data_IF_412074981595
#
_entry.id   IF_412074981595
#
_cell.length_a   1.000
_cell.length_b   1.000
_cell.length_c   1.000
_cell.angle_alpha   90.00
_cell.angle_beta   90.00
_cell.angle_gamma   90.00
#
_symmetry.space_group_name_H-M   'P 1'
#
loop_
_entity.id
_entity.type
_entity.pdbx_description
1 polymer ?
#
# COMPACT_ATOMS: atom_id res chain seq x y z
N UNK A 1 52.81 35.39 70.27
CA UNK A 1 52.75 34.75 69.00
C UNK A 1 51.24 34.01 67.77
N UNK A 2 50.22 33.82 68.73
CA UNK A 2 49.18 33.13 68.47
C UNK A 2 47.92 33.76 67.14
N UNK A 3 48.21 35.33 67.32
CA UNK A 3 47.36 35.78 66.53
C UNK A 3 47.53 35.93 65.01
N UNK A 4 48.65 35.91 64.60
CA UNK A 4 48.84 36.47 63.34
C UNK A 4 49.05 34.66 62.16
N UNK A 5 49.43 33.79 62.92
CA UNK A 5 48.88 32.43 62.06
C UNK A 5 47.60 32.45 61.87
N UNK A 6 46.34 32.12 62.95
CA UNK A 6 44.91 31.80 62.50
C UNK A 6 44.66 33.00 61.74
N UNK A 7 45.42 34.41 61.47
CA UNK A 7 44.94 35.34 60.43
C UNK A 7 45.29 35.13 58.55
N UNK A 8 46.15 34.22 58.81
CA UNK A 8 46.90 33.57 57.40
C UNK A 8 45.84 32.32 56.75
N UNK A 9 45.76 31.60 58.23
CA UNK A 9 44.78 30.59 57.94
C UNK A 9 43.64 30.66 57.12
N UNK A 10 42.66 31.97 57.82
CA UNK A 10 42.04 32.45 57.34
C UNK A 10 42.05 33.17 56.21
N UNK A 11 43.05 33.99 55.44
CA UNK A 11 43.46 34.55 54.43
C UNK A 11 43.48 33.41 53.04
N UNK A 12 44.07 32.27 53.69
CA UNK A 12 44.28 31.28 52.62
C UNK A 12 42.91 30.74 52.35
N UNK A 13 42.43 30.31 53.30
CA UNK A 13 40.86 29.69 52.78
C UNK A 13 40.00 30.21 51.96
N UNK A 14 40.14 31.87 52.45
CA UNK A 14 39.23 32.86 51.73
C UNK A 14 39.98 33.16 49.77
N UNK A 15 41.17 32.40 49.79
CA UNK A 15 41.36 32.85 48.63
C UNK A 15 40.74 32.02 47.94
N UNK A 16 41.18 30.44 48.48
CA UNK A 16 40.83 28.78 48.02
C UNK A 16 39.34 28.95 47.69
N UNK A 17 38.48 29.62 48.43
CA UNK A 17 37.29 29.60 47.98
C UNK A 17 36.91 30.78 46.80
N UNK A 18 37.05 31.56 46.75
CA UNK A 18 37.64 32.87 45.72
C UNK A 18 38.05 32.23 44.27
N UNK A 19 38.96 30.77 44.36
CA UNK A 19 39.26 30.28 43.28
C UNK A 19 38.72 29.34 42.83
N UNK A 20 38.08 28.78 43.50
CA UNK A 20 37.35 27.52 43.44
C UNK A 20 35.73 28.28 42.52
N UNK A 21 35.41 29.00 43.27
CA UNK A 21 34.23 30.37 42.80
C UNK A 21 33.98 30.60 41.05
N UNK A 22 35.33 31.24 40.93
CA UNK A 22 35.75 31.79 39.96
C UNK A 22 35.87 30.39 38.56
N UNK A 23 36.55 29.01 39.36
CA UNK A 23 36.80 27.92 37.90
C UNK A 23 35.34 27.32 38.12
N UNK A 24 34.23 27.58 38.99
CA UNK A 24 33.33 27.06 38.70
C UNK A 24 32.50 28.20 37.81
N UNK A 25 32.43 29.42 37.64
CA UNK A 25 32.02 30.38 36.62
C UNK A 25 32.58 29.99 35.50
N UNK A 26 33.64 29.49 35.46
CA UNK A 26 34.66 29.64 33.74
C UNK A 26 34.39 28.06 33.31
N UNK A 27 33.68 27.49 34.07
CA UNK A 27 33.01 26.15 33.29
C UNK A 27 31.88 25.80 32.88
N UNK A 28 31.11 27.22 33.84
CA UNK A 28 29.50 26.83 33.52
C UNK A 28 29.77 27.68 32.15
N UNK A 29 30.75 28.99 31.64
CA UNK A 29 31.07 29.65 30.47
C UNK A 29 31.20 28.93 29.42
N UNK A 30 32.11 27.41 29.65
CA UNK A 30 32.47 26.80 28.33
C UNK A 30 31.36 25.82 28.24
N UNK A 31 30.49 25.31 29.13
CA UNK A 31 29.55 24.38 28.63
C UNK A 31 28.55 25.17 28.03
N UNK A 32 28.21 26.65 28.54
CA UNK A 32 27.13 27.26 27.38
C UNK A 32 27.55 27.41 26.32
N UNK A 33 28.93 27.97 26.01
CA UNK A 33 29.32 27.96 24.64
C UNK A 33 29.45 26.99 23.87
N UNK A 34 29.62 25.58 24.52
CA UNK A 34 29.87 24.59 23.80
C UNK A 34 28.16 24.22 23.16
N UNK A 35 27.24 24.08 24.06
CA UNK A 35 26.05 23.95 24.08
C UNK A 35 25.18 24.66 22.66
N UNK A 36 25.64 25.80 22.98
CA UNK A 36 25.42 26.89 21.52
C UNK A 36 25.73 26.46 20.24
N UNK A 37 27.44 26.21 20.43
CA UNK A 37 28.06 25.63 19.08
C UNK A 37 26.98 24.27 18.36
N UNK A 38 26.69 23.01 19.34
CA UNK A 38 25.85 21.86 19.37
C UNK A 38 24.66 22.21 18.53
N UNK A 39 23.89 23.00 19.09
CA UNK A 39 22.75 23.93 18.97
C UNK A 39 22.54 24.05 17.16
N UNK A 40 23.75 24.78 17.09
CA UNK A 40 23.87 25.07 15.54
C UNK A 40 24.51 24.02 14.42
N UNK A 41 25.33 23.50 15.17
CA UNK A 41 25.52 22.22 14.20
C UNK A 41 24.26 21.19 13.99
N UNK A 42 23.63 21.41 14.66
CA UNK A 42 22.48 20.54 14.55
C UNK A 42 21.37 21.20 13.74
N UNK A 43 20.86 22.37 14.21
CA UNK A 43 20.54 23.12 13.31
C UNK A 43 20.67 23.22 11.61
N UNK A 44 22.24 23.23 11.24
CA UNK A 44 22.77 23.36 10.02
C UNK A 44 22.47 21.69 9.38
N UNK A 45 22.98 20.45 10.01
CA UNK A 45 22.58 19.31 9.51
C UNK A 45 21.16 18.90 9.44
N UNK A 46 20.00 19.86 9.85
CA UNK A 46 18.98 19.65 9.84
C UNK A 46 18.11 20.52 8.31
N UNK A 47 19.14 21.65 8.20
CA UNK A 47 18.80 22.40 6.64
C UNK A 47 19.34 21.15 5.56
N UNK A 48 20.48 20.87 5.67
CA UNK A 48 21.46 20.01 4.99
C UNK A 48 20.54 19.00 4.32
N UNK A 49 19.54 17.97 5.42
CA UNK A 49 19.19 16.91 5.40
C UNK A 49 17.99 17.29 4.77
N UNK A 50 17.21 18.80 4.33
CA UNK A 50 16.30 18.67 4.12
C UNK A 50 16.45 19.75 2.66
N UNK A 51 17.62 20.10 2.29
CA UNK A 51 17.83 20.01 0.46
C UNK A 51 18.23 19.21 0.04
N UNK A 52 18.89 18.06 0.67
CA UNK A 52 19.49 16.89 0.02
C UNK A 52 18.03 15.94 -0.10
N UNK A 53 16.93 16.18 0.77
CA UNK A 53 15.65 15.30 0.52
C UNK A 53 14.61 16.26 -0.56
N UNK A 54 14.73 17.78 -1.07
CA UNK A 54 14.45 18.29 -2.38
C UNK A 54 14.96 17.74 -3.39
N UNK A 55 16.25 18.11 -3.40
CA UNK A 55 16.82 17.57 -4.99
C UNK A 55 16.77 15.78 -4.95
N UNK A 56 16.74 15.29 -4.13
CA UNK A 56 16.42 13.62 -4.19
C UNK A 56 14.81 13.45 -4.81
N UNK A 57 13.85 14.58 -4.02
CA UNK A 57 12.29 14.22 -4.80
C UNK A 57 12.32 14.60 -6.17
N UNK A 58 12.93 15.50 -6.64
CA UNK A 58 12.81 16.20 -8.02
C UNK A 58 13.23 15.27 -8.72
N UNK A 59 14.91 14.55 -8.25
CA UNK A 59 15.61 13.42 -9.16
C UNK A 59 14.66 12.11 -9.43
N UNK A 60 13.94 12.01 -8.05
CA UNK A 60 12.85 10.50 -8.39
C UNK A 60 11.94 11.06 -8.83
N UNK A 61 11.22 12.03 -8.86
CA UNK A 61 10.13 12.66 -9.49
C UNK A 61 10.06 12.59 -11.29
N UNK A 62 11.33 12.83 -11.89
CA UNK A 62 11.70 12.99 -13.07
C UNK A 62 12.04 11.67 -13.62
N UNK A 63 12.74 10.50 -12.99
CA UNK A 63 13.00 9.27 -12.98
C UNK A 63 11.74 8.77 -13.06
N UNK A 64 10.44 8.92 -12.38
CA UNK A 64 8.99 8.18 -11.95
C UNK A 64 8.44 8.33 -13.62
N UNK A 65 8.59 10.50 -13.80
CA UNK A 65 8.23 10.24 -15.07
C UNK A 65 8.81 9.69 -16.60
N UNK A 66 9.61 9.35 -16.44
CA UNK A 66 10.82 8.73 -17.98
C UNK A 66 10.48 7.48 -17.39
N UNK A 67 10.22 6.60 -16.85
CA UNK A 67 9.50 5.03 -16.77
C UNK A 67 8.02 5.21 -16.52
N UNK A 68 7.34 5.84 -16.85
CA UNK A 68 5.93 6.32 -16.84
C UNK A 68 5.41 6.54 -18.26
N UNK A 69 6.85 7.20 -19.18
CA UNK A 69 6.48 7.08 -20.66
C UNK A 69 6.79 5.90 -21.28
N UNK A 70 8.01 5.73 -20.83
CA UNK A 70 8.42 4.34 -21.51
C UNK A 70 7.16 3.17 -21.86
N UNK A 71 6.89 3.20 -20.51
CA UNK A 71 5.21 1.94 -20.16
C UNK A 71 4.59 2.35 -20.76
N UNK A 72 4.17 3.67 -21.17
CA UNK A 72 3.08 4.52 -21.98
C UNK A 72 3.42 3.85 -23.44
N UNK A 73 4.64 3.69 -24.12
CA UNK A 73 5.16 4.14 -25.52
C UNK A 73 5.03 2.31 -25.64
N UNK A 74 4.75 1.21 -25.01
CA UNK A 74 5.16 0.07 -24.94
C UNK A 74 3.58 -0.59 -24.74
N UNK A 75 2.99 -0.04 -24.31
CA UNK A 75 1.11 -0.08 -24.07
C UNK A 75 0.61 0.15 -25.31
N UNK A 76 0.97 1.56 -25.54
CA UNK A 76 0.42 1.58 -27.22
C UNK A 76 0.62 0.59 -28.48
N UNK A 77 2.27 0.19 -28.60
CA UNK A 77 2.36 -0.68 -29.29
C UNK A 77 1.72 -2.07 -28.69
N UNK A 78 1.14 -2.87 -27.67
CA UNK A 78 0.56 -3.57 -27.91
C UNK A 78 -0.63 -3.26 -27.96
N UNK A 79 -1.51 -2.53 -28.05
CA UNK A 79 -2.89 -1.95 -28.25
C UNK A 79 -2.92 -1.90 -29.80
N UNK A 80 -2.11 -1.11 -30.40
CA UNK A 80 -1.91 -1.26 -32.05
C UNK A 80 -2.01 -2.94 -32.40
N UNK A 81 -1.15 -3.95 -31.98
CA UNK A 81 -1.29 -4.94 -32.49
C UNK A 81 -2.19 -6.14 -32.09
N UNK A 82 -3.23 -5.63 -30.98
CA UNK A 82 -4.38 -5.69 -30.83
C UNK A 82 -5.66 -5.40 -31.78
N UNK A 83 -5.14 -4.77 -32.47
CA UNK A 83 -6.41 -4.02 -33.85
C UNK A 83 -6.33 -4.65 -34.75
N UNK A 84 -6.78 -6.55 -34.24
CA UNK A 84 -7.44 -7.03 -35.30
C UNK A 84 -8.60 -6.84 -35.34
N UNK A 85 -9.68 -6.97 -35.93
CA UNK A 85 -10.74 -7.25 -35.99
C UNK A 85 -11.58 -7.52 -34.89
N UNK A 86 -12.54 -7.12 -33.82
CA UNK A 86 -13.23 -6.97 -33.45
C UNK A 86 -14.22 -8.58 -33.71
N UNK A 87 -14.07 -9.66 -32.96
CA UNK A 87 -15.16 -11.14 -33.09
C UNK A 87 -16.50 -10.58 -32.81
N UNK A 88 -17.36 -10.23 -33.55
CA UNK A 88 -18.89 -9.92 -33.54
C UNK A 88 -19.41 -11.19 -32.50
N UNK A 89 -19.32 -11.75 -31.81
CA UNK A 89 -20.65 -12.53 -31.19
C UNK A 89 -21.76 -11.44 -30.38
N UNK A 90 -22.84 -11.52 -30.36
CA UNK A 90 -23.61 -10.95 -29.39
C UNK A 90 -24.03 -12.00 -28.32
N UNK A 91 -24.05 -11.98 -27.25
CA UNK A 91 -24.24 -12.93 -25.75
C UNK A 91 -25.71 -12.47 -25.66
N UNK A 92 -26.54 -13.54 -25.91
CA UNK A 92 -27.87 -13.76 -25.41
C UNK A 92 -27.50 -12.92 -24.35
N UNK A 93 -29.02 -11.81 -23.85
CA UNK A 93 -29.13 -10.72 -22.66
C UNK A 93 -28.13 -9.14 -22.42
N UNK A 94 -28.16 -8.52 -22.77
CA UNK A 94 -27.27 -7.34 -22.79
C UNK A 94 -27.01 -7.48 -21.43
N UNK A 95 -25.40 -7.19 -21.34
CA UNK A 95 -24.85 -7.60 -20.10
C UNK A 95 -24.80 -5.96 -19.26
N UNK A 96 -25.35 -4.82 -20.08
CA UNK A 96 -25.61 -3.63 -19.36
C UNK A 96 -26.99 -3.51 -18.60
N UNK A 97 -27.82 -4.44 -19.01
CA UNK A 97 -29.46 -4.25 -18.00
C UNK A 97 -28.98 -4.91 -17.04
N UNK A 98 -28.23 -6.56 -16.78
CA UNK A 98 -27.59 -6.75 -15.83
C UNK A 98 -27.03 -6.36 -14.76
N UNK A 99 -25.94 -5.15 -15.03
CA UNK A 99 -25.27 -4.54 -14.44
C UNK A 99 -25.90 -3.44 -13.46
N UNK A 100 -26.79 -2.82 -14.34
CA UNK A 100 -27.79 -1.78 -14.13
C UNK A 100 -28.75 -1.97 -13.07
N UNK A 101 -29.17 -3.54 -13.38
CA UNK A 101 -30.24 -4.08 -12.22
C UNK A 101 -29.52 -4.05 -10.80
N UNK A 102 -28.01 -4.59 -10.62
CA UNK A 102 -27.15 -5.06 -10.14
C UNK A 102 -27.24 -3.69 -8.91
N UNK A 103 -26.49 -2.68 -9.40
CA UNK A 103 -26.12 -0.96 -9.40
C UNK A 103 -27.85 -0.64 -8.39
N UNK A 104 -28.65 -0.85 -9.28
CA UNK A 104 -29.50 -0.44 -8.04
C UNK A 104 -30.46 -1.92 -7.34
N UNK A 105 -29.97 -2.72 -6.78
CA UNK A 105 -30.28 -3.63 -6.07
C UNK A 105 -29.10 -3.39 -4.89
N UNK A 106 -28.16 -2.90 -4.88
CA UNK A 106 -26.82 -2.62 -4.67
C UNK A 106 -27.13 -1.13 -3.98
N UNK A 107 -27.74 -0.07 -4.47
CA UNK A 107 -28.09 1.29 -3.71
C UNK A 107 -27.00 2.20 -4.46
N UNK A 108 -26.12 1.93 -5.43
CA UNK A 108 -24.49 2.40 -5.67
C UNK A 108 -24.79 2.92 -6.31
N UNK A 109 -24.47 4.83 -6.03
CA UNK A 109 -24.17 6.17 -6.62
C UNK A 109 -23.18 5.73 -7.38
N UNK A 110 -23.50 5.56 -8.88
CA UNK A 110 -22.88 5.63 -9.89
C UNK A 110 -22.55 7.05 -10.50
N UNK A 111 -23.34 8.31 -10.12
CA UNK A 111 -23.20 9.30 -10.94
C UNK A 111 -22.16 10.34 -10.01
N UNK A 112 -21.83 10.25 -8.74
CA UNK A 112 -20.92 10.81 -7.87
C UNK A 112 -19.43 10.00 -7.93
N UNK A 113 -19.64 8.75 -7.79
CA UNK A 113 -18.64 7.62 -6.75
C UNK A 113 -17.69 6.68 -8.06
N UNK A 114 -16.67 6.52 -8.07
CA UNK A 114 -16.06 5.61 -8.90
C UNK A 114 -16.22 3.97 -7.76
N UNK A 115 -16.86 3.18 -7.70
CA UNK A 115 -17.06 2.10 -6.83
C UNK A 115 -16.43 0.88 -7.06
N UNK A 116 -15.22 0.84 -6.17
CA UNK A 116 -14.11 -0.45 -6.26
C UNK A 116 -14.86 -1.70 -5.38
N UNK A 117 -14.80 -2.94 -6.28
CA UNK A 117 -15.33 -3.74 -5.09
C UNK A 117 -14.10 -4.70 -4.85
N UNK A 118 -13.68 -5.31 -3.70
CA UNK A 118 -12.97 -6.51 -3.30
C UNK A 118 -13.49 -7.28 -2.81
N UNK A 119 -13.17 -8.54 -3.55
CA UNK A 119 -13.32 -10.36 -3.17
C UNK A 119 -12.50 -10.82 -2.82
N UNK A 120 -12.66 -11.90 -2.96
CA UNK A 120 -11.52 -13.15 -2.09
C UNK A 120 -12.11 -13.85 -0.77
N UNK A 121 -11.68 -15.27 -0.93
CA UNK A 121 -11.74 -15.95 -0.14
C UNK A 121 -11.38 -15.21 1.71
N UNK A 122 -12.17 -15.66 2.82
CA UNK A 122 -11.74 -15.84 4.22
C UNK A 122 -9.98 -15.76 4.38
N UNK A 123 -9.37 -14.25 4.93
CA UNK A 123 -8.05 -14.39 5.36
C UNK A 123 -7.39 -14.14 4.72
N UNK A 124 -7.76 -13.54 3.42
CA UNK A 124 -7.04 -13.16 2.25
C UNK A 124 -6.26 -11.53 2.27
N UNK A 125 -6.82 -11.42 2.93
CA UNK A 125 -6.22 -9.77 3.93
C UNK A 125 -6.91 -8.60 3.27
N UNK A 126 -8.30 -8.65 2.56
CA UNK A 126 -9.37 -7.94 2.39
C UNK A 126 -9.37 -6.59 2.79
N UNK A 127 -9.79 -6.68 4.28
CA UNK A 127 -9.61 -5.62 5.03
C UNK A 127 -8.68 -4.95 5.32
N UNK A 128 -6.93 -5.60 5.58
CA UNK A 128 -5.97 -5.16 5.54
C UNK A 128 -5.69 -4.21 4.78
N UNK A 129 -6.15 -4.56 3.26
CA UNK A 129 -5.63 -3.63 2.18
C UNK A 129 -6.61 -2.42 1.55
N UNK A 130 -7.57 -2.76 1.96
CA UNK A 130 -8.66 -1.15 2.03
C UNK A 130 -8.05 -0.65 3.12
N UNK A 131 -8.02 -0.91 4.42
CA UNK A 131 -7.27 0.22 5.07
C UNK A 131 -5.71 0.51 4.98
N UNK A 132 -5.02 -0.04 4.11
CA UNK A 132 -3.66 0.18 3.69
C UNK A 132 -3.69 1.11 2.91
N UNK A 133 -4.37 0.87 1.55
CA UNK A 133 -4.89 2.23 0.62
C UNK A 133 -5.29 3.19 1.12
N UNK A 134 -6.09 3.14 2.00
CA UNK A 134 -6.34 4.24 2.64
C UNK A 134 -5.39 5.26 3.62
N UNK A 135 -4.58 4.65 3.96
CA UNK A 135 -3.55 5.21 4.58
C UNK A 135 -3.72 4.84 6.26
N UNK A 136 -4.45 3.76 6.88
CA UNK A 136 -5.05 3.72 8.05
C UNK A 136 -4.49 2.31 8.87
N UNK A 137 -4.39 2.12 9.99
CA UNK A 137 -3.68 1.02 10.73
C UNK A 137 -5.22 0.04 11.08
N UNK A 138 -4.98 -1.33 11.40
CA UNK A 138 -6.32 -1.51 11.90
C UNK A 138 -6.90 -1.22 13.11
N UNK A 139 -5.84 -1.05 13.91
CA UNK A 139 -6.38 -0.13 15.34
C UNK A 139 -7.22 1.24 15.05
N UNK A 140 -7.37 1.67 13.70
CA UNK A 140 -7.73 3.02 13.48
C UNK A 140 -9.30 2.96 13.69
N UNK A 141 -10.23 4.18 14.15
CA UNK A 141 -11.58 3.87 14.54
C UNK A 141 -12.11 3.88 13.19
N UNK A 142 -11.91 4.67 11.79
CA UNK A 142 -12.43 4.35 10.98
C UNK A 142 -11.73 2.85 9.70
N UNK A 143 -11.16 1.76 10.46
CA UNK A 143 -10.16 1.34 9.76
C UNK A 143 -11.70 0.17 9.74
N UNK A 144 -11.44 -0.70 8.16
CA UNK A 144 -11.87 -1.80 7.72
C UNK A 144 -11.89 -2.76 9.18
N UNK A 145 -13.05 -3.46 9.91
CA UNK A 145 -12.25 -4.58 11.10
C UNK A 145 -11.85 -5.64 10.57
N UNK A 146 -10.67 -6.16 11.10
CA UNK A 146 -9.89 -7.65 10.72
C UNK A 146 -10.45 -8.47 11.82
N UNK A 147 -11.54 -7.77 12.67
CA UNK A 147 -11.84 -9.09 13.72
C UNK A 147 -12.68 -10.08 12.83
N UNK A 148 -12.50 -11.53 12.99
CA UNK A 148 -13.01 -13.06 12.93
C UNK A 148 -14.49 -12.94 13.55
N UNK A 149 -15.18 -12.05 13.35
CA UNK A 149 -16.72 -12.13 13.99
C UNK A 149 -17.17 -11.85 12.34
N UNK A 150 -18.15 -13.12 12.36
CA UNK A 150 -18.96 -13.80 11.73
C UNK A 150 -20.27 -12.71 12.18
N UNK A 151 -20.36 -11.50 11.29
CA UNK A 151 -21.21 -10.70 11.66
C UNK A 151 -21.55 -9.30 10.42
N UNK A 152 -22.25 -9.72 9.26
CA UNK A 152 -23.07 -9.20 8.66
C UNK A 152 -23.10 -9.37 7.46
N UNK A 153 -23.91 -10.49 6.70
CA UNK A 153 -23.38 -10.60 5.05
C UNK A 153 -24.37 -9.69 4.55
N UNK A 154 -23.85 -8.40 5.07
CA UNK A 154 -23.92 -6.73 4.09
C UNK A 154 -22.34 -6.55 3.49
N UNK A 155 -22.82 -6.07 2.13
CA UNK A 155 -21.55 -5.48 1.81
C UNK A 155 -21.03 -4.06 2.11
N UNK A 156 -20.37 -3.86 2.92
CA UNK A 156 -20.08 -2.33 3.48
C UNK A 156 -18.84 -1.58 2.50
N UNK A 157 -19.05 -0.04 2.62
CA UNK A 157 -18.17 0.40 2.08
C UNK A 157 -17.55 1.65 2.61
N UNK A 158 -16.12 1.81 2.17
CA UNK A 158 -15.49 2.71 2.66
C UNK A 158 -14.85 3.77 2.24
N UNK A 159 -14.81 4.73 2.13
CA UNK A 159 -14.13 6.45 1.58
C UNK A 159 -12.74 7.00 2.57
N UNK A 160 -11.76 7.47 1.86
CA UNK A 160 -10.93 7.81 2.02
C UNK A 160 -11.28 8.81 3.87
N UNK A 161 -10.20 8.64 4.79
CA UNK A 161 -10.35 9.53 5.76
C UNK A 161 -10.10 10.61 5.38
N UNK A 162 -10.09 11.46 4.48
CA UNK A 162 -9.86 12.67 3.79
C UNK A 162 -10.04 12.99 2.48
N UNK A 163 -10.18 14.42 2.35
CA UNK A 163 -10.87 14.73 0.78
C UNK A 163 -9.85 14.27 -0.54
N UNK A 164 -8.35 14.10 -0.25
CA UNK A 164 -7.96 13.56 -1.08
C UNK A 164 -8.62 12.48 -2.46
N UNK A 165 -9.55 11.49 -1.89
CA UNK A 165 -10.46 11.49 -3.19
C UNK A 165 -12.03 11.04 -2.65
N UNK A 166 -12.28 12.04 -2.82
CA UNK A 166 -13.80 12.58 -2.36
C UNK A 166 -14.60 11.34 -3.19
N UNK A 167 -14.30 11.08 -4.20
CA UNK A 167 -15.44 10.12 -5.06
C UNK A 167 -14.97 8.84 -5.39
N UNK A 168 -14.37 8.39 -4.57
CA UNK A 168 -13.72 7.06 -4.65
C UNK A 168 -14.42 5.84 -3.71
N UNK A 169 -15.02 4.75 -3.56
CA UNK A 169 -15.69 3.86 -2.60
C UNK A 169 -15.01 2.80 -2.76
N UNK A 170 -14.76 1.99 -1.78
CA UNK A 170 -14.03 0.75 -1.88
C UNK A 170 -15.52 -0.02 -0.90
N UNK A 171 -15.79 -1.30 -1.49
CA UNK A 171 -16.27 -1.87 -0.95
C UNK A 171 -15.83 -3.53 -0.58
N UNK A 172 -15.87 -4.05 0.21
CA UNK A 172 -15.54 -5.23 0.63
C UNK A 172 -16.67 -6.07 1.19
N UNK A 173 -17.04 -7.27 -0.60
CA UNK A 173 -17.55 -8.05 0.02
C UNK A 173 -17.01 -8.99 0.73
N UNK A 174 -18.36 -9.36 2.11
CA UNK A 174 -17.92 -10.13 2.90
C UNK A 174 -18.00 -11.95 2.06
N UNK A 175 -17.27 -12.64 2.54
CA UNK A 175 -17.58 -14.54 2.19
C UNK A 175 -17.48 -15.40 3.71
N UNK A 176 -18.38 -16.03 4.14
CA UNK A 176 -18.41 -16.73 4.57
C UNK A 176 -17.68 -18.21 4.75
N UNK A 177 -16.79 -18.81 4.92
CA UNK A 177 -16.11 -20.38 5.34
C UNK A 177 -17.11 -21.40 5.39
N UNK A 178 -18.60 -20.76 5.53
CA UNK A 178 -20.06 -21.96 5.41
C UNK A 178 -20.64 -21.66 4.57
N UNK A 179 -20.58 -20.54 3.44
CA UNK A 179 -21.27 -20.79 2.14
C UNK A 179 -20.95 -21.65 1.66
N UNK A 180 -22.01 -22.64 1.41
CA UNK A 180 -21.54 -24.10 0.97
C UNK A 180 -22.74 -23.58 -0.72
N UNK A 181 -22.22 -23.17 -1.70
CA UNK A 181 -22.87 -22.77 -2.99
C UNK A 181 -22.26 -23.01 -3.87
N UNK A 182 -22.23 -23.45 -5.18
CA UNK A 182 -21.80 -23.44 -6.35
C UNK A 182 -20.54 -22.02 -6.82
N UNK A 183 -19.27 -22.23 -7.29
CA UNK A 183 -18.55 -21.37 -7.76
C UNK A 183 -18.88 -20.41 -8.65
N UNK A 184 -19.90 -20.42 -9.35
CA UNK A 184 -20.46 -19.51 -10.65
C UNK A 184 -21.57 -18.36 -9.78
N UNK A 185 -21.96 -18.91 -9.11
CA UNK A 185 -23.03 -18.09 -8.63
C UNK A 185 -23.24 -17.23 -7.66
N UNK A 186 -21.57 -17.46 -7.30
CA UNK A 186 -21.29 -16.47 -6.26
C UNK A 186 -21.17 -14.86 -6.60
N UNK A 187 -20.60 -14.70 -8.33
CA UNK A 187 -20.36 -13.41 -8.19
C UNK A 187 -22.01 -12.69 -9.11
N UNK A 188 -22.94 -13.59 -9.47
CA UNK A 188 -24.37 -12.78 -9.48
C UNK A 188 -24.98 -12.43 -8.80
N UNK A 189 -25.05 -13.44 -7.49
CA UNK A 189 -25.65 -13.57 -6.28
C UNK A 189 -25.41 -12.35 -5.35
N UNK A 190 -23.92 -11.61 -5.09
CA UNK A 190 -23.35 -10.58 -4.37
C UNK A 190 -23.53 -9.68 -5.57
N UNK A 191 -23.62 -9.32 -7.03
CA UNK A 191 -23.98 -8.80 -7.80
C UNK A 191 -22.66 -7.72 -7.78
N UNK A 192 -21.63 -8.84 -8.00
CA UNK A 192 -19.98 -7.97 -7.79
C UNK A 192 -19.88 -7.27 -9.40
N UNK A 193 -20.54 -7.29 -10.60
CA UNK A 193 -20.86 -6.69 -11.60
C UNK A 193 -21.43 -5.27 -11.60
N UNK A 194 -21.89 -5.08 -10.52
CA UNK A 194 -21.96 -3.68 -10.23
C UNK A 194 -21.04 -3.07 -9.97
N UNK A 195 -19.94 -3.07 -9.90
CA UNK A 195 -19.05 -2.35 -9.09
C UNK A 195 -18.23 -1.91 -10.92
N UNK A 196 -17.13 -0.54 -10.42
CA UNK A 196 -16.80 0.14 -11.77
C UNK A 196 -15.28 -1.03 -11.76
N UNK A 197 -14.39 -1.36 -11.12
CA UNK A 197 -13.77 -2.53 -11.06
C UNK A 197 -13.63 -3.32 -9.66
N UNK A 198 -12.94 -4.63 -10.46
CA UNK A 198 -13.05 -5.28 -9.26
C UNK A 198 -11.51 -5.82 -9.18
N UNK A 199 -11.59 -6.20 -7.90
CA UNK A 199 -9.67 -6.20 -7.40
C UNK A 199 -10.32 -7.93 -6.45
N UNK A 200 -9.56 -9.15 -6.74
CA UNK A 200 -9.86 -10.26 -6.47
C UNK A 200 -8.57 -10.42 -5.62
N UNK A 201 -8.64 -10.46 -4.71
CA UNK A 201 -7.25 -11.40 -3.58
C UNK A 201 -7.45 -12.39 -3.21
N UNK A 202 -6.33 -13.40 -3.79
CA UNK A 202 -6.08 -14.43 -3.85
C UNK A 202 -5.18 -15.25 -2.51
N UNK A 203 -5.33 -16.11 -2.67
CA UNK A 203 -3.89 -16.81 -1.34
C UNK A 203 -3.12 -17.57 -1.77
N UNK A 204 -2.34 -17.99 -1.62
CA UNK A 204 -1.00 -18.68 -1.73
C UNK A 204 -0.83 -19.31 -3.64
N UNK A 205 -1.77 -20.04 -3.88
CA UNK A 205 -2.80 -21.02 -4.46
C UNK A 205 -4.09 -19.91 -5.16
N UNK A 206 -4.37 -20.10 -6.30
CA UNK A 206 -5.06 -19.51 -7.27
C UNK A 206 -6.29 -20.77 -7.14
N UNK A 207 -7.26 -20.08 -6.35
CA UNK A 207 -8.32 -21.09 -6.23
C UNK A 207 -9.39 -21.44 -7.39
N UNK A 208 -10.17 -22.16 -7.14
CA UNK A 208 -11.17 -22.05 -8.37
C UNK A 208 -12.09 -21.06 -8.68
N UNK A 209 -12.59 -20.35 -7.69
CA UNK A 209 -13.45 -19.21 -6.92
C UNK A 209 -13.22 -18.19 -7.37
N UNK A 210 -11.89 -17.63 -7.51
CA UNK A 210 -10.89 -16.64 -7.74
C UNK A 210 -10.90 -16.69 -9.37
N UNK A 211 -11.24 -17.27 -10.09
CA UNK A 211 -10.58 -17.84 -11.65
C UNK A 211 -12.55 -17.13 -11.91
N UNK A 212 -12.99 -18.29 -11.18
CA UNK A 212 -14.54 -18.07 -11.65
C UNK A 212 -15.26 -16.20 -11.78
N UNK A 213 -14.35 -15.52 -10.80
CA UNK A 213 -15.32 -14.44 -10.54
C UNK A 213 -14.61 -13.21 -11.59
N UNK A 214 -12.96 -14.34 -11.73
CA UNK A 214 -12.46 -13.15 -13.16
C UNK A 214 -12.86 -13.33 -14.18
N UNK A 215 -13.18 -14.73 -14.59
CA UNK A 215 -13.78 -14.82 -15.67
C UNK A 215 -15.46 -14.27 -16.30
N UNK A 216 -15.95 -13.80 -15.16
CA UNK A 216 -17.37 -13.34 -15.24
C UNK A 216 -17.06 -11.96 -15.10
N UNK A 217 -16.03 -11.20 -14.42
CA UNK A 217 -15.68 -9.56 -14.53
C UNK A 217 -15.40 -9.42 -15.98
N UNK A 218 -14.49 -10.51 -16.77
CA UNK A 218 -14.54 -10.10 -18.30
C UNK A 218 -15.65 -10.08 -19.18
N UNK A 219 -16.64 -11.12 -19.19
CA UNK A 219 -17.56 -11.06 -19.41
C UNK A 219 -18.43 -9.97 -19.54
N UNK A 220 -18.30 -9.25 -18.30
CA UNK A 220 -19.25 -8.28 -17.84
C UNK A 220 -18.43 -7.09 -18.64
N UNK A 221 -17.13 -7.14 -19.62
CA UNK A 221 -16.10 -6.12 -19.29
C UNK A 221 -15.58 -5.08 -18.58
N UNK A 222 -15.23 -5.29 -17.01
CA UNK A 222 -15.57 -4.85 -15.84
C UNK A 222 -13.58 -5.14 -15.86
N UNK A 223 -12.83 -3.93 -15.52
CA UNK A 223 -11.73 -4.14 -15.52
C UNK A 223 -11.34 -5.01 -13.69
N UNK A 224 -10.53 -5.90 -14.06
CA UNK A 224 -10.73 -6.32 -12.98
C UNK A 224 -8.38 -7.08 -12.93
N UNK A 225 -8.34 -7.17 -11.34
CA UNK A 225 -7.45 -7.35 -11.06
C UNK A 225 -7.13 -8.95 -9.88
N UNK A 226 -5.88 -9.70 -10.18
CA UNK A 226 -6.18 -10.65 -8.63
C UNK A 226 -4.76 -9.69 -7.92
N UNK A 227 -4.97 -9.72 -6.86
CA UNK A 227 -3.96 -9.72 -6.04
C UNK A 227 -3.73 -10.43 -4.68
N UNK A 228 -2.13 -10.51 -4.52
CA UNK A 228 -1.67 -11.09 -3.37
C UNK A 228 -0.81 -10.52 -2.07
N UNK A 229 -1.53 -10.59 -1.36
CA UNK A 229 -1.65 -9.05 -0.41
C UNK A 229 -0.50 -9.41 0.75
N UNK A 230 -0.33 -10.24 0.89
CA UNK A 230 0.61 -10.70 2.18
C UNK A 230 1.92 -11.39 1.74
N UNK A 231 3.00 -10.72 0.58
CA UNK A 231 4.03 -11.02 0.03
C UNK A 231 5.43 -10.65 1.01
N UNK A 232 5.00 -9.50 1.74
CA UNK A 232 5.81 -10.02 3.08
C UNK A 232 5.92 -10.65 3.78
N UNK A 233 4.93 -11.30 4.34
CA UNK A 233 4.84 -12.43 5.46
C UNK A 233 5.35 -13.55 4.50
N UNK A 234 5.40 -13.92 3.89
CA UNK A 234 5.54 -15.03 2.84
C UNK A 234 6.92 -15.60 2.36
N UNK A 235 7.62 -14.15 2.02
CA UNK A 235 9.22 -14.32 1.53
C UNK A 235 9.48 -14.33 3.42
N UNK A 236 9.16 -13.63 4.46
CA UNK A 236 9.48 -13.89 5.69
C UNK A 236 9.73 -14.98 5.75
N UNK A 237 8.72 -16.02 5.94
CA UNK A 237 8.64 -17.40 6.32
C UNK A 237 9.10 -18.10 5.23
N UNK A 238 9.94 -18.03 4.51
CA UNK A 238 10.72 -18.74 2.93
C UNK A 238 12.42 -18.46 3.47
N UNK A 239 12.43 -17.16 4.68
CA UNK A 239 13.63 -17.18 5.25
C UNK A 239 14.14 -17.85 6.08
N UNK A 240 13.06 -17.28 7.52
CA UNK A 240 13.02 -18.23 8.70
C UNK A 240 13.52 -19.79 8.75
N UNK A 241 13.20 -20.52 7.62
CA UNK A 241 12.69 -21.61 7.56
C UNK A 241 14.38 -22.15 7.38
N UNK A 242 15.31 -21.56 6.68
CA UNK A 242 16.60 -21.34 5.89
C UNK A 242 17.54 -20.99 7.47
N UNK A 243 17.28 -20.87 8.58
CA UNK A 243 17.86 -20.53 9.84
C UNK A 243 18.36 -19.36 9.66
N UNK A 244 17.96 -18.37 9.08
CA UNK A 244 18.41 -16.94 8.88
C UNK A 244 16.74 -16.21 9.36
N UNK A 245 16.82 -15.52 10.35
CA UNK A 245 15.64 -14.82 11.28
C UNK A 245 15.92 -13.72 10.09
N UNK A 246 15.03 -13.14 9.15
CA UNK A 246 14.86 -12.25 8.87
C UNK A 246 12.60 -11.85 8.84
N UNK A 247 12.71 -11.18 9.50
CA UNK A 247 11.06 -10.93 9.54
C UNK A 247 10.79 -9.49 8.76
N UNK A 248 10.46 -9.71 7.64
CA UNK A 248 9.86 -8.44 6.30
C UNK A 248 8.65 -8.36 7.49
N UNK A 249 7.87 -8.53 8.47
CA UNK A 249 6.61 -8.12 8.86
C UNK A 249 6.68 -7.47 10.26
N UNK A 250 8.02 -7.71 10.85
CA UNK A 250 8.28 -6.30 11.84
C UNK A 250 9.18 -5.53 11.40
N UNK A 251 9.19 -4.43 12.19
CA UNK A 251 9.81 -3.31 12.08
C UNK A 251 10.93 -3.19 12.12
N UNK A 252 11.71 -3.22 10.96
CA UNK A 252 13.05 -3.06 11.59
C UNK A 252 13.94 -4.03 11.74
N UNK A 253 13.99 -5.46 11.26
CA UNK A 253 15.19 -6.48 11.74
C UNK A 253 16.64 -5.67 11.30
N UNK A 254 17.29 -4.92 11.92
CA UNK A 254 18.63 -4.86 11.43
C UNK A 254 19.51 -5.60 11.45
N UNK A 255 19.18 -7.03 11.84
CA UNK A 255 19.50 -8.52 11.09
C UNK A 255 19.26 -8.84 10.18
N UNK A 256 18.24 -8.51 9.23
CA UNK A 256 17.61 -9.55 7.92
C UNK A 256 18.18 -8.88 7.01
N UNK A 257 19.03 -10.09 6.68
CA UNK A 257 20.24 -10.14 5.67
C UNK A 257 19.61 -10.15 4.50
N UNK A 258 18.07 -10.47 4.58
CA UNK A 258 17.51 -10.27 2.73
C UNK A 258 17.73 -9.49 2.05
N UNK A 259 19.05 -9.62 1.14
CA UNK A 259 18.63 -8.33 0.22
C UNK A 259 17.67 -8.27 -0.72
N UNK A 260 17.54 -6.94 -1.92
CA UNK A 260 16.55 -6.53 -2.56
C UNK A 260 16.68 -7.29 -3.83
N UNK A 261 17.57 -8.23 -3.87
CA UNK A 261 18.10 -8.96 -5.19
C UNK A 261 17.00 -10.51 -4.86
N UNK A 262 17.31 -10.66 -3.22
CA UNK A 262 16.65 -12.18 -3.16
C UNK A 262 14.92 -12.28 -3.24
N UNK A 263 14.32 -11.00 -2.85
CA UNK A 263 13.17 -10.62 -2.82
C UNK A 263 12.57 -10.30 -4.43
N UNK A 264 13.39 -10.09 -5.46
CA UNK A 264 13.27 -9.79 -6.70
C UNK A 264 13.07 -11.23 -7.29
N UNK A 265 13.77 -12.12 -6.92
CA UNK A 265 13.77 -13.06 -7.50
C UNK A 265 13.15 -14.15 -6.49
N UNK A 266 12.53 -13.88 -5.36
CA UNK A 266 11.28 -14.83 -4.82
C UNK A 266 9.96 -14.41 -5.46
N UNK A 267 9.72 -13.17 -5.80
CA UNK A 267 8.72 -12.19 -6.58
C UNK A 267 8.26 -12.72 -8.27
N UNK A 268 9.82 -13.12 -8.86
CA UNK A 268 9.76 -13.71 -10.18
C UNK A 268 9.41 -15.47 -10.32
N UNK A 269 9.92 -16.11 -9.13
CA UNK A 269 9.34 -17.42 -9.14
C UNK A 269 7.63 -17.29 -8.57
N UNK A 270 6.93 -16.02 -7.43
CA UNK A 270 5.58 -16.20 -7.52
C UNK A 270 5.00 -16.34 -8.77
N UNK A 271 5.80 -15.16 -9.75
CA UNK A 271 4.83 -14.35 -10.78
C UNK A 271 5.15 -15.35 -11.73
N UNK A 272 6.35 -16.73 -12.14
CA UNK A 272 6.46 -17.59 -12.79
C UNK A 272 4.85 -18.94 -12.46
N UNK A 273 5.09 -18.95 -11.33
CA UNK A 273 3.30 -20.04 -10.60
C UNK A 273 2.53 -19.49 -11.15
N UNK A 274 2.10 -18.57 -11.07
CA UNK A 274 0.74 -17.85 -11.29
C UNK A 274 0.45 -17.82 -12.45
N UNK A 275 0.92 -17.07 -13.71
CA UNK A 275 1.39 -17.27 -14.82
C UNK A 275 1.31 -18.76 -15.53
N UNK A 276 2.11 -19.88 -15.10
CA UNK A 276 1.68 -21.83 -15.22
C UNK A 276 0.65 -21.86 -14.55
N UNK A 277 -0.06 -21.75 -13.73
CA UNK A 277 -1.47 -22.11 -13.01
C UNK A 277 -2.41 -21.08 -13.67
N UNK A 278 -2.24 -19.65 -14.63
CA UNK A 278 -3.15 -19.31 -15.50
C UNK A 278 -3.11 -19.95 -16.93
N UNK A 279 -2.14 -20.24 -17.33
CA UNK A 279 -1.96 -21.35 -18.94
C UNK A 279 -2.45 -22.38 -18.79
N UNK A 280 -2.48 -22.64 -17.69
CA UNK A 280 -2.63 -24.89 -17.61
C UNK A 280 -4.36 -24.75 -16.99
N UNK A 281 -4.72 -23.78 -16.42
CA UNK A 281 -6.44 -23.69 -16.08
C UNK A 281 -7.22 -22.98 -16.28
N UNK A 282 -7.01 -21.30 -16.63
CA UNK A 282 -7.97 -20.58 -17.40
C UNK A 282 -7.01 -19.69 -18.38
N UNK A 283 -6.24 -20.22 -19.38
CA UNK A 283 -5.58 -19.53 -20.76
C UNK A 283 -6.33 -18.11 -20.99
N UNK A 284 -7.83 -17.66 -21.13
CA UNK A 284 -8.39 -17.17 -21.38
C UNK A 284 -8.39 -15.73 -20.23
N UNK A 285 -7.54 -15.97 -19.40
CA UNK A 285 -7.30 -14.73 -18.01
C UNK A 285 -5.75 -14.12 -18.19
N UNK A 286 -4.99 -14.90 -19.25
CA UNK A 286 -3.35 -14.52 -19.67
C UNK A 286 -3.37 -12.92 -19.42
N UNK A 287 -4.63 -11.72 -19.32
CA UNK A 287 -5.09 -10.83 -20.07
C UNK A 287 -5.31 -10.13 -18.61
N UNK A 288 -5.12 -10.72 -17.53
CA UNK A 288 -5.76 -10.45 -16.35
C UNK A 288 -4.47 -10.64 -15.36
N UNK A 289 -3.85 -9.09 -14.78
CA UNK A 289 -3.27 -8.78 -13.89
C UNK A 289 -3.10 -9.26 -12.69
N UNK A 290 -1.75 -9.81 -12.53
CA UNK A 290 -1.94 -9.87 -11.09
C UNK A 290 -1.01 -8.73 -9.99
N UNK A 291 -1.47 -8.56 -9.10
CA UNK A 291 -0.15 -7.77 -8.11
C UNK A 291 0.19 -8.29 -7.19
N UNK A 292 1.26 -8.18 -6.68
CA UNK A 292 1.77 -9.23 -5.13
C UNK A 292 2.51 -7.44 -5.04
N UNK A 293 1.22 -7.21 -3.13
CA UNK A 293 2.11 -6.61 -2.51
C UNK A 293 1.91 -6.59 -1.19
N UNK A 294 2.40 -5.64 -0.40
CA UNK A 294 2.25 -5.97 1.62
C UNK A 294 1.38 -4.30 1.46
N UNK A 295 0.27 -4.84 2.50
CA UNK A 295 -0.71 -4.18 3.29
C UNK A 295 -0.06 -3.28 3.86
N UNK A 296 1.31 -3.38 4.66
CA UNK A 296 1.95 -2.28 5.62
C UNK A 296 2.86 -1.71 4.46
N UNK A 297 3.94 -2.06 3.40
CA UNK A 297 4.21 -1.52 2.44
C UNK A 297 3.27 -0.18 1.30
N UNK A 298 2.38 -0.55 1.24
CA UNK A 298 1.36 0.40 0.75
C UNK A 298 0.67 1.19 1.24
N UNK A 299 0.60 0.65 2.50
CA UNK A 299 0.58 2.04 3.41
C UNK A 299 1.79 3.18 3.86
N UNK A 300 2.82 2.60 3.98
CA UNK A 300 3.57 3.71 4.58
C UNK A 300 4.10 4.39 2.64
N UNK A 301 3.50 3.88 1.49
CA UNK A 301 3.69 4.33 0.46
C UNK A 301 2.52 5.88 0.43
N UNK A 302 1.43 5.66 0.37
CA UNK A 302 0.23 6.21 1.06
C UNK A 302 0.60 7.05 2.01
N UNK A 303 1.10 7.23 2.91
CA UNK A 303 1.24 8.18 3.82
C UNK A 303 2.89 8.59 3.76
N UNK A 304 3.92 9.11 2.82
CA UNK A 304 5.00 9.37 2.26
C UNK A 304 5.73 8.87 3.40
N UNK A 305 6.12 7.49 3.59
CA UNK A 305 7.00 7.03 4.13
C UNK A 305 7.75 6.21 3.10
N UNK A 306 8.92 6.12 3.45
CA UNK A 306 10.15 6.01 2.35
C UNK A 306 10.12 3.87 3.03
N UNK A 307 9.48 2.90 1.98
CA UNK A 307 9.61 1.30 2.61
C UNK A 307 11.01 1.16 2.09
N UNK A 308 11.52 0.05 3.09
CA UNK A 308 12.66 -0.41 2.43
C UNK A 308 12.99 -1.31 1.37
N UNK A 309 11.52 -1.76 0.67
CA UNK A 309 11.54 -2.55 -0.12
C UNK A 309 10.41 -2.43 -1.05
N UNK A 310 10.13 -2.77 -2.30
CA UNK A 310 8.85 -2.69 -2.68
C UNK A 310 8.65 -3.64 -3.63
N UNK A 311 7.36 -4.01 -3.51
CA UNK A 311 6.67 -5.35 -4.68
C UNK A 311 5.86 -4.28 -5.84
N UNK A 312 4.81 -4.55 -5.96
CA UNK A 312 4.12 -3.86 -7.38
C UNK A 312 3.19 -3.16 -6.44
N UNK A 313 3.16 -2.78 -5.38
CA UNK A 313 2.21 -1.40 -4.58
C UNK A 313 2.20 -0.34 -5.69
N UNK A 314 2.93 0.18 -6.19
CA UNK A 314 2.89 1.49 -7.11
C UNK A 314 1.61 0.94 -8.50
N UNK A 315 2.13 -0.37 -8.81
CA UNK A 315 1.75 -0.51 -9.92
C UNK A 315 -0.44 -0.78 -9.84
N UNK A 316 -0.40 -1.70 -8.98
CA UNK A 316 -1.56 -1.54 -8.00
C UNK A 316 -2.22 -0.30 -8.28
N UNK A 317 -1.74 0.99 -7.14
CA UNK A 317 -2.41 1.98 -7.45
C UNK A 317 -2.83 2.38 -8.60
N UNK A 318 -1.86 2.06 -9.45
CA UNK A 318 -1.59 3.09 -11.21
C UNK A 318 -2.79 2.15 -11.74
N UNK A 319 -2.93 0.70 -11.66
CA UNK A 319 -4.40 -0.04 -11.94
C UNK A 319 -5.96 1.13 -11.64
N UNK A 320 -5.69 1.17 -10.44
CA UNK A 320 -7.08 1.20 -10.15
C UNK A 320 -7.04 2.75 -10.50
N UNK A 321 -6.31 3.80 -11.02
CA UNK A 321 -6.20 5.05 -11.10
C UNK A 321 -6.79 4.91 -13.01
N UNK A 322 -5.97 4.12 -13.44
CA UNK A 322 -6.36 4.19 -14.88
C UNK A 322 -7.57 3.29 -14.99
N UNK A 323 -7.76 2.38 -14.20
CA UNK A 323 -9.67 2.05 -14.21
C UNK A 323 -10.72 2.61 -13.85
N UNK A 324 -9.95 3.78 -12.87
CA UNK A 324 -11.21 4.65 -12.66
C UNK A 324 -11.11 5.71 -13.79
N UNK A 325 -10.36 6.22 -14.41
CA UNK A 325 -10.60 7.25 -15.53
C UNK A 325 -11.11 6.80 -16.65
N UNK A 326 -10.82 5.41 -17.10
CA UNK A 326 -11.51 4.75 -18.09
C UNK A 326 -12.85 3.89 -18.15
N UNK A 327 -13.12 3.51 -17.05
CA UNK A 327 -14.73 3.12 -16.45
C UNK A 327 -15.52 3.64 -17.45
N UNK A 328 -15.92 4.80 -17.36
CA UNK A 328 -17.26 5.91 -17.57
C UNK A 328 -16.56 7.16 -19.11
N UNK A 329 -17.36 7.37 -19.98
CA UNK A 329 -17.16 8.43 -20.36
C UNK A 329 -16.71 9.65 -18.94
N UNK A 330 -16.31 10.34 -19.90
CA UNK A 330 -15.64 11.31 -18.58
C UNK A 330 -17.03 12.03 -18.34
N UNK A 331 -17.14 12.13 -16.44
CA UNK A 331 -17.73 12.75 -15.99
C UNK A 331 -18.09 14.14 -16.50
N UNK A 332 -19.05 15.13 -16.66
CA UNK A 332 -18.90 16.51 -17.79
C UNK A 332 -17.73 17.12 -16.25
N UNK A 333 -16.53 17.62 -17.17
CA UNK A 333 -15.70 18.62 -16.29
C UNK A 333 -16.30 19.36 -15.92
N UNK A 334 -17.13 19.23 -14.32
CA UNK A 334 -17.04 20.63 -12.82
C UNK A 334 -15.85 21.20 -12.39
N UNK A 335 -14.82 20.86 -13.37
CA UNK A 335 -13.55 21.53 -12.54
C UNK A 335 -13.55 22.89 -12.86
N UNK A 336 -14.39 23.62 -12.45
CA UNK A 336 -13.24 25.27 -12.42
C UNK A 336 -12.78 25.42 -11.37
#
# INVERSE_FOLDING_TARGET
>A
MGNDQSKREAEEYKEKYEKAERDKERLASKVEVQQEIAAREALKETEDMNIEVKEHNTVTMSMYHIMIQEFRDELTRVCELFNAKPVSAKPDKCPEEMIEKARRKMGLDTANFYNIGFAGHVNTGKSSLINAIRGLTGTHEMSASVSFTESTMKVKYYMFPDDRYPHVRFYENPRSDKMSFRTEDYFEENDLCAFDCLLILVQATLGQEEISYAKMAIKYHQPVAFIRSRCDMEISNLYDNDKQKCNLHANYDANCQLCYEDVKNVMKKFKSNYEEIIRTRAPELTCVPIYFVSARILRELVTARKPKYMFEETNLLEFIRYSAINSRDPVPNKFK
#
